data_IF_344447703845
#
_entry.id   IF_344447703845
#
_cell.length_a   1.000
_cell.length_b   1.000
_cell.length_c   1.000
_cell.angle_alpha   90.00
_cell.angle_beta   90.00
_cell.angle_gamma   90.00
#
_symmetry.space_group_name_H-M   'P 1'
#
loop_
_entity.id
_entity.type
_entity.pdbx_description
1 polymer ?
#
# COMPACT_ATOMS: atom_id res chain seq x y z
N UNK A 1 -6.16 -10.53 -2.04
CA UNK A 1 -6.31 -10.13 -3.58
C UNK A 1 -7.82 -9.17 -3.46
N UNK A 2 -7.98 -8.11 -3.84
CA UNK A 2 -9.03 -6.62 -4.04
C UNK A 2 -10.02 -7.46 -5.01
N UNK A 3 -11.06 -7.56 -4.58
CA UNK A 3 -12.45 -8.28 -5.02
C UNK A 3 -13.44 -6.80 -5.75
N UNK A 4 -12.28 -6.18 -6.78
CA UNK A 4 -13.27 -4.66 -6.92
C UNK A 4 -14.56 -5.00 -6.99
N UNK A 5 -15.15 -5.71 -8.05
CA UNK A 5 -16.71 -5.98 -8.22
C UNK A 5 -17.88 -5.99 -7.27
N UNK A 6 -17.65 -7.12 -6.19
CA UNK A 6 -18.85 -7.63 -4.99
C UNK A 6 -18.62 -6.74 -3.69
N UNK A 7 -17.74 -5.40 -3.73
CA UNK A 7 -17.74 -4.85 -2.91
C UNK A 7 -18.02 -2.86 -3.30
N UNK A 8 -17.87 -3.53 -4.45
CA UNK A 8 -18.34 -1.60 -5.19
C UNK A 8 -19.08 -0.59 -4.34
N UNK A 9 -19.96 -1.26 -3.65
CA UNK A 9 -20.93 0.21 -2.52
C UNK A 9 -19.77 0.49 -1.34
N UNK A 10 -18.55 -0.38 -1.02
CA UNK A 10 -17.79 0.16 -0.04
C UNK A 10 -16.56 0.80 -0.60
N UNK A 11 -15.91 0.00 -2.08
CA UNK A 11 -15.37 0.82 -2.69
C UNK A 11 -15.76 2.60 -3.04
N UNK A 12 -16.74 3.03 -3.65
CA UNK A 12 -17.50 3.85 -3.47
C UNK A 12 -17.19 4.86 -2.36
N UNK A 13 -17.82 4.46 -1.27
CA UNK A 13 -17.77 4.87 -0.28
C UNK A 13 -16.46 5.37 0.41
N UNK A 14 -15.44 4.19 0.03
CA UNK A 14 -14.48 4.79 0.67
C UNK A 14 -13.43 5.56 -0.09
N UNK A 15 -13.58 5.84 -1.43
CA UNK A 15 -12.56 6.25 -2.76
C UNK A 15 -13.09 7.85 -1.89
N UNK A 16 -14.11 8.44 -1.84
CA UNK A 16 -13.50 10.33 -1.56
C UNK A 16 -13.02 9.92 -0.13
N UNK A 17 -12.63 9.26 0.63
CA UNK A 17 -11.71 9.62 2.12
C UNK A 17 -9.82 10.34 1.15
N UNK A 18 -9.44 9.39 0.23
CA UNK A 18 -8.13 9.05 -0.06
C UNK A 18 -7.92 9.91 -1.72
N UNK A 19 -9.16 9.87 -2.68
CA UNK A 19 -9.20 10.03 -3.83
C UNK A 19 -9.75 11.17 -4.49
N UNK A 20 -9.48 12.22 -5.47
CA UNK A 20 -10.70 13.10 -5.83
C UNK A 20 -11.46 12.45 -6.91
N UNK A 21 -12.58 12.64 -7.08
CA UNK A 21 -13.58 12.20 -8.28
C UNK A 21 -13.39 12.36 -9.67
N UNK A 22 -12.34 12.96 -10.25
CA UNK A 22 -11.50 13.39 -11.22
C UNK A 22 -11.26 12.45 -11.33
N UNK A 23 -10.23 11.59 -10.20
CA UNK A 23 -8.74 10.58 -10.10
C UNK A 23 -9.49 9.09 -10.33
N UNK A 24 -10.57 8.95 -10.23
CA UNK A 24 -11.43 7.58 -10.47
C UNK A 24 -11.30 6.30 -11.01
N UNK A 25 -10.77 7.04 -12.89
CA UNK A 25 -11.06 6.40 -13.78
C UNK A 25 -9.60 5.89 -13.70
N UNK A 26 -8.21 6.63 -13.25
CA UNK A 26 -7.11 6.40 -12.88
C UNK A 26 -6.70 5.22 -12.49
N UNK A 27 -6.97 5.99 -10.63
CA UNK A 27 -7.08 4.83 -9.65
C UNK A 27 -7.73 3.67 -9.90
N UNK A 28 -8.90 3.10 -10.37
CA UNK A 28 -9.43 1.95 -11.15
C UNK A 28 -8.44 1.40 -12.35
N UNK A 29 -7.99 1.95 -13.32
CA UNK A 29 -6.99 1.34 -14.10
C UNK A 29 -6.15 1.12 -12.94
N UNK A 30 -5.43 2.08 -12.17
CA UNK A 30 -4.03 0.88 -11.19
C UNK A 30 -4.67 -0.44 -10.61
N UNK A 31 -5.54 -0.17 -9.80
CA UNK A 31 -6.31 -1.70 -9.42
C UNK A 31 -6.69 -2.67 -10.35
N UNK A 32 -7.11 -2.30 -11.42
CA UNK A 32 -6.79 -3.34 -12.57
C UNK A 32 -5.75 -3.78 -12.85
N UNK A 33 -4.52 -3.30 -13.61
CA UNK A 33 -2.98 -3.11 -13.52
C UNK A 33 -1.92 -4.16 -12.45
N UNK A 34 -3.02 -4.23 -11.17
CA UNK A 34 -2.44 -5.09 -9.84
C UNK A 34 -3.43 -6.29 -9.85
N UNK A 35 -4.52 -6.39 -10.57
CA UNK A 35 -5.40 -7.75 -10.13
C UNK A 35 -5.48 -8.43 -11.83
N UNK A 36 -4.93 -7.58 -12.87
CA UNK A 36 -5.48 -8.11 -14.00
C UNK A 36 -6.65 -8.29 -14.74
N UNK A 37 -7.92 -7.30 -14.20
CA UNK A 37 -9.00 -7.32 -14.56
C UNK A 37 -9.05 -6.67 -15.77
N UNK A 38 -10.19 -7.36 -16.44
CA UNK A 38 -10.74 -7.21 -17.72
C UNK A 38 -12.67 -7.22 -17.88
N UNK A 39 -12.66 -6.55 -19.00
CA UNK A 39 -13.97 -6.84 -19.03
C UNK A 39 -14.71 -7.88 -19.28
N UNK A 40 -14.24 -9.08 -19.37
CA UNK A 40 -14.56 -10.55 -19.30
C UNK A 40 -14.35 -11.38 -18.06
N UNK A 41 -13.12 -10.80 -17.17
CA UNK A 41 -12.77 -11.13 -15.80
C UNK A 41 -12.50 -10.00 -15.32
N UNK A 42 -13.82 -9.11 -14.13
CA UNK A 42 -13.90 -7.96 -14.22
C UNK A 42 -13.17 -7.94 -12.56
N UNK A 43 -13.46 -9.27 -11.81
CA UNK A 43 -12.45 -9.74 -10.60
C UNK A 43 -10.72 -9.97 -11.01
N UNK A 44 -10.43 -10.31 -11.81
CA UNK A 44 -9.16 -10.25 -12.37
C UNK A 44 -8.22 -11.93 -11.90
N UNK A 45 -7.60 -11.88 -12.18
CA UNK A 45 -6.38 -13.09 -11.85
C UNK A 45 -6.41 -13.29 -10.19
N UNK A 46 -6.43 -14.81 -9.68
CA UNK A 46 -6.03 -14.54 -8.83
C UNK A 46 -4.62 -14.64 -8.13
N UNK A 47 -3.47 -15.45 -9.50
CA UNK A 47 -2.28 -14.99 -9.24
C UNK A 47 -1.83 -13.41 -9.56
N UNK A 48 -3.00 -12.62 -9.91
CA UNK A 48 -2.40 -11.36 -10.75
C UNK A 48 -1.52 -11.26 -11.82
N UNK A 49 -1.96 -9.49 -11.94
CA UNK A 49 -0.78 -8.87 -13.29
C UNK A 49 0.39 -9.52 -13.55
N UNK A 50 0.65 -10.03 -14.84
CA UNK A 50 1.77 -10.59 -15.82
C UNK A 50 3.15 -9.15 -14.96
N UNK A 51 2.49 -8.21 -14.97
CA UNK A 51 3.45 -7.30 -14.30
C UNK A 51 4.08 -7.90 -12.79
N UNK A 52 3.71 -8.34 -12.16
CA UNK A 52 4.23 -9.14 -11.36
C UNK A 52 5.81 -9.66 -11.83
N UNK A 53 5.55 -10.59 -12.54
CA UNK A 53 6.58 -11.03 -13.39
C UNK A 53 8.51 -10.53 -13.70
N UNK A 54 8.04 -9.11 -13.36
CA UNK A 54 8.75 -8.23 -13.55
C UNK A 54 9.10 -7.35 -12.55
N UNK A 55 8.92 -8.04 -11.28
CA UNK A 55 9.60 -7.83 -9.49
C UNK A 55 9.99 -8.89 -9.04
N UNK A 56 10.86 -8.75 -8.68
CA UNK A 56 12.21 -9.50 -8.14
C UNK A 56 11.86 -9.39 -6.30
N UNK A 57 11.19 -10.47 -5.68
CA UNK A 57 11.02 -10.13 -4.32
C UNK A 57 12.46 -10.90 -3.91
N UNK A 58 13.09 -10.25 -3.10
CA UNK A 58 14.69 -10.52 -2.56
C UNK A 58 14.62 -10.30 -1.27
N UNK A 59 14.88 -11.50 -0.26
CA UNK A 59 14.67 -11.35 0.88
C UNK A 59 16.40 -11.85 1.29
N UNK A 60 16.79 -12.33 0.48
CA UNK A 60 18.75 -12.36 0.60
C UNK A 60 19.60 -13.31 -0.70
N UNK A 61 20.93 -12.87 -0.47
CA UNK A 61 21.27 -12.40 0.64
C UNK A 61 20.98 -10.98 0.89
N UNK A 62 20.94 -10.28 1.92
CA UNK A 62 21.17 -9.26 2.25
C UNK A 62 22.13 -8.55 1.57
N UNK A 63 22.03 -7.93 0.29
CA UNK A 63 23.48 -7.20 -0.56
C UNK A 63 24.27 -6.42 0.08
N UNK A 64 24.65 -6.26 1.08
CA UNK A 64 25.29 -5.18 1.80
C UNK A 64 24.48 -3.93 2.44
N UNK A 65 22.93 -4.22 2.14
CA UNK A 65 21.98 -3.08 2.20
C UNK A 65 22.17 -2.53 3.87
N UNK A 66 22.81 -1.80 4.16
CA UNK A 66 23.17 -1.03 5.43
C UNK A 66 21.63 -0.11 5.63
N UNK A 67 20.93 -0.12 4.44
CA UNK A 67 19.61 0.94 4.36
C UNK A 67 18.53 0.36 5.34
N UNK A 68 18.29 -0.96 5.92
CA UNK A 68 17.17 -1.67 6.67
C UNK A 68 17.83 -1.20 8.66
N UNK A 69 19.09 -1.56 7.98
CA UNK A 69 20.17 -1.27 9.77
C UNK A 69 19.90 0.03 9.68
N UNK A 70 20.16 1.04 9.23
CA UNK A 70 20.42 2.24 8.88
C UNK A 70 19.17 3.48 9.37
N UNK A 71 18.15 2.54 8.86
CA UNK A 71 16.45 2.73 9.20
C UNK A 71 15.55 2.36 9.56
N UNK A 72 15.96 1.61 10.94
CA UNK A 72 14.89 0.62 11.90
C UNK A 72 13.45 1.15 11.62
N UNK A 73 12.80 2.37 10.78
CA UNK A 73 11.78 2.27 10.77
C UNK A 73 11.76 2.19 8.90
N UNK A 74 11.91 1.42 8.05
CA UNK A 74 12.12 1.49 6.79
C UNK A 74 11.32 -0.24 6.73
N UNK A 75 10.12 -0.46 6.07
CA UNK A 75 9.44 -1.38 5.78
C UNK A 75 9.78 -2.44 4.56
N UNK A 76 10.02 -1.54 3.58
CA UNK A 76 10.48 -2.31 2.33
C UNK A 76 10.89 -0.91 1.63
N UNK A 77 11.80 -1.42 -0.07
CA UNK A 77 11.57 -0.35 -0.78
C UNK A 77 12.06 -1.19 -2.07
N UNK A 78 11.39 -0.44 -3.29
CA UNK A 78 11.37 -1.14 -4.51
C UNK A 78 12.52 0.13 -5.64
N UNK A 79 13.54 -0.90 -5.69
CA UNK A 79 14.21 -0.38 -7.14
C UNK A 79 14.06 -1.20 -8.50
N UNK A 80 13.98 0.02 -9.22
CA UNK A 80 14.19 -0.42 -11.12
C UNK A 80 15.38 -0.83 -10.77
N UNK A 81 15.35 -2.20 -11.53
CA UNK A 81 16.51 -3.01 -12.50
C UNK A 81 16.60 -1.74 -13.88
N UNK A 82 18.11 -1.03 -14.12
CA UNK A 82 18.26 -1.19 -15.45
C UNK A 82 19.47 -1.60 -15.64
N UNK A 83 17.76 -2.68 -16.73
CA UNK A 83 18.15 -4.28 -17.32
C UNK A 83 17.25 -4.13 -19.06
N UNK A 84 17.79 -4.97 -19.75
CA UNK A 84 17.46 -5.37 -20.75
C UNK A 84 16.54 -6.84 -20.30
N UNK A 85 15.24 -7.18 -20.52
CA UNK A 85 14.24 -6.27 -21.02
C UNK A 85 13.85 -4.86 -19.86
N UNK A 86 13.53 -3.92 -20.07
CA UNK A 86 13.01 -2.82 -19.47
C UNK A 86 11.82 -3.38 -18.39
N UNK A 87 11.33 -2.52 -17.73
CA UNK A 87 10.20 -2.76 -17.00
C UNK A 87 10.58 -4.40 -15.60
N UNK A 88 11.99 -4.04 -15.24
CA UNK A 88 12.26 -4.68 -14.22
C UNK A 88 12.73 -4.11 -12.30
N UNK A 89 12.03 -4.48 -11.56
CA UNK A 89 12.16 -4.38 -10.26
C UNK A 89 12.95 -5.08 -9.52
N UNK A 90 13.46 -5.00 -8.06
CA UNK A 90 14.10 -5.55 -6.97
C UNK A 90 12.95 -4.68 -6.17
N UNK A 91 11.98 -5.81 -5.24
CA UNK A 91 11.39 -5.31 -4.27
C UNK A 91 12.24 -6.00 -2.95
N UNK A 92 12.53 -5.33 -2.04
CA UNK A 92 13.65 -5.54 -0.38
C UNK A 92 12.49 -5.39 0.35
N UNK A 93 12.67 -6.64 1.42
CA UNK A 93 11.64 -6.39 2.78
C UNK A 93 12.50 -6.54 3.79
N UNK A 94 12.38 -5.40 4.77
CA UNK A 94 13.67 -5.34 5.77
C UNK A 94 12.43 -6.48 7.04
N UNK A 95 13.26 -6.64 7.82
CA UNK A 95 12.66 -7.92 8.82
C UNK A 95 11.33 -6.98 9.92
N UNK A 96 11.44 -5.60 10.04
CA UNK A 96 10.23 -4.88 10.74
C UNK A 96 9.14 -5.03 9.71
N UNK A 97 8.61 -5.47 8.72
CA UNK A 97 7.96 -5.43 7.92
C UNK A 97 7.22 -7.09 8.33
N UNK A 98 7.64 -7.96 8.52
CA UNK A 98 7.35 -9.30 8.57
C UNK A 98 6.70 -9.19 9.76
N UNK A 99 6.89 -8.17 10.74
CA UNK A 99 5.66 -7.86 11.89
C UNK A 99 4.65 -7.79 12.16
N UNK A 100 4.24 -7.06 10.92
CA UNK A 100 2.90 -6.87 10.27
C UNK A 100 2.04 -8.53 10.17
N UNK A 101 0.72 -8.32 10.82
CA UNK A 101 -0.16 -9.49 10.33
C UNK A 101 -0.09 -9.01 8.59
N UNK A 102 -0.53 -10.69 8.44
CA UNK A 102 -1.06 -11.05 7.14
C UNK A 102 -2.39 -10.58 6.93
N UNK A 103 -3.37 -10.79 6.24
CA UNK A 103 -4.94 -10.20 6.40
C UNK A 103 -5.78 -11.66 6.89
N UNK A 104 -5.21 -13.05 6.74
CA UNK A 104 -5.50 -13.96 7.20
C UNK A 104 -5.13 -14.61 8.41
N UNK A 105 -4.36 -14.00 9.23
CA UNK A 105 -3.20 -14.26 10.58
C UNK A 105 -4.06 -12.84 11.47
N UNK A 106 -4.96 -12.04 11.00
CA UNK A 106 -5.40 -11.09 12.06
C UNK A 106 -6.14 -11.47 12.56
N UNK A 107 -5.43 -12.49 14.01
CA UNK A 107 -6.25 -13.60 15.10
C UNK A 107 -7.42 -12.49 16.13
N UNK A 108 -6.76 -11.11 15.87
CA UNK A 108 -7.92 -9.77 16.71
C UNK A 108 -9.00 -9.72 16.16
N UNK A 109 -8.89 -10.08 15.28
CA UNK A 109 -10.72 -9.78 14.46
C UNK A 109 -11.17 -8.30 13.96
N UNK A 110 -12.36 -7.94 13.96
CA UNK A 110 -12.81 -6.85 13.26
C UNK A 110 -13.25 -6.01 14.70
N UNK A 111 -13.13 -6.21 15.68
CA UNK A 111 -13.56 -5.59 17.43
C UNK A 111 -11.97 -4.83 17.66
N UNK A 112 -10.61 -5.96 17.26
CA UNK A 112 -9.44 -4.86 17.61
C UNK A 112 -8.87 -4.22 17.01
N UNK A 113 -9.67 -4.04 15.61
CA UNK A 113 -9.56 -2.77 15.00
C UNK A 113 -9.74 -1.01 15.13
N UNK A 114 -10.65 -1.48 16.38
CA UNK A 114 -11.52 -0.16 16.79
C UNK A 114 -12.69 0.77 15.99
N UNK A 115 -13.15 1.68 15.76
CA UNK A 115 -14.10 2.04 15.10
C UNK A 115 -13.28 2.98 13.94
N UNK A 116 -12.45 3.29 14.17
CA UNK A 116 -11.69 4.77 13.50
C UNK A 116 -10.23 3.61 12.09
N UNK A 117 -10.03 4.39 11.01
CA UNK A 117 -9.02 3.64 10.59
C UNK A 117 -7.76 4.24 11.44
N UNK A 118 -7.10 3.26 11.63
CA UNK A 118 -5.31 3.15 12.55
C UNK A 118 -4.57 2.24 11.89
N UNK A 119 -3.27 2.56 12.66
CA UNK A 119 -1.91 1.42 12.09
C UNK A 119 -2.52 0.11 12.05
N UNK A 120 -3.34 -0.51 13.22
CA UNK A 120 -4.38 -1.84 13.48
C UNK A 120 -4.53 -2.46 12.01
N UNK A 121 -4.99 -1.89 10.71
CA UNK A 121 -5.04 -2.03 9.76
C UNK A 121 -4.57 -2.23 8.67
N UNK A 122 -2.75 -2.05 9.05
CA UNK A 122 -2.26 -2.53 8.06
C UNK A 122 -1.75 -3.85 8.46
N UNK A 123 -0.89 -4.28 7.30
CA UNK A 123 -0.45 -5.84 6.67
C UNK A 123 0.63 -5.93 5.75
N UNK A 124 0.97 -6.68 5.82
CA UNK A 124 2.78 -7.24 5.27
C UNK A 124 1.75 -6.74 3.59
N UNK A 125 0.57 -7.43 3.67
CA UNK A 125 0.05 -6.99 2.23
C UNK A 125 -0.18 -5.77 1.86
N UNK A 126 -0.33 -4.98 2.19
CA UNK A 126 -0.29 -3.31 2.39
C UNK A 126 0.78 -2.97 2.26
N UNK A 127 1.77 -3.47 2.55
CA UNK A 127 3.35 -2.90 2.85
C UNK A 127 3.71 -2.81 1.61
N UNK A 128 3.64 -4.56 0.86
CA UNK A 128 3.90 -4.89 -0.71
C UNK A 128 2.77 -4.39 -1.54
N UNK A 129 1.48 -3.96 -1.49
CA UNK A 129 1.30 -3.42 -2.37
C UNK A 129 1.56 -1.47 -2.43
N UNK A 130 1.79 -1.17 -1.51
CA UNK A 130 2.87 0.25 -1.52
C UNK A 130 3.82 0.36 -2.11
N UNK A 131 4.87 -0.43 -1.96
CA UNK A 131 5.89 -0.84 -2.90
C UNK A 131 5.59 -0.79 -4.34
N UNK A 132 4.67 -1.61 -4.68
CA UNK A 132 4.17 -2.30 -6.32
C UNK A 132 4.00 -0.70 -7.28
N UNK A 133 3.62 0.16 -6.06
CA UNK A 133 2.77 1.24 -6.68
C UNK A 133 3.68 2.29 -7.47
N UNK A 134 5.18 2.01 -6.64
CA UNK A 134 6.49 2.69 -7.09
C UNK A 134 6.58 2.13 -8.64
N UNK A 135 6.11 0.71 -9.13
CA UNK A 135 6.73 -0.04 -10.57
C UNK A 135 6.04 0.71 -11.27
N UNK A 136 6.35 1.94 -12.05
CA UNK A 136 5.93 2.20 -13.59
C UNK A 136 5.10 1.77 -14.13
N UNK A 137 5.50 0.47 -14.48
CA UNK A 137 4.35 -0.26 -15.45
C UNK A 137 2.83 -0.78 -14.60
N UNK A 138 2.70 -0.34 -13.21
CA UNK A 138 1.47 -0.21 -12.64
C UNK A 138 1.23 1.28 -12.55
N UNK A 139 1.55 2.23 -11.75
CA UNK A 139 1.25 3.69 -11.48
C UNK A 139 1.17 4.15 -12.91
N UNK A 140 2.46 4.12 -13.33
CA UNK A 140 2.44 5.53 -14.73
C UNK A 140 2.01 5.29 -15.94
N UNK A 141 2.22 4.03 -16.24
CA UNK A 141 1.09 3.38 -17.22
C UNK A 141 -0.45 4.05 -16.99
N UNK A 142 -0.95 3.81 -15.67
CA UNK A 142 -2.55 3.99 -15.76
C UNK A 142 -2.72 5.61 -15.22
N UNK A 143 -1.87 6.36 -14.49
CA UNK A 143 -2.00 7.28 -14.11
C UNK A 143 -1.04 8.81 -14.99
N UNK A 144 -0.16 8.54 -15.98
CA UNK A 144 0.72 9.06 -16.67
C UNK A 144 1.70 9.90 -15.76
N UNK A 145 1.37 9.58 -14.52
CA UNK A 145 2.74 9.73 -13.64
C UNK A 145 3.41 8.60 -12.79
N UNK A 146 4.44 9.14 -12.07
CA UNK A 146 5.13 8.19 -11.38
C UNK A 146 4.88 8.30 -10.24
N UNK A 147 4.56 6.92 -9.60
CA UNK A 147 3.65 7.16 -7.86
C UNK A 147 4.94 7.45 -7.11
N UNK A 148 5.00 8.16 -5.69
CA UNK A 148 5.97 7.79 -5.17
C UNK A 148 5.48 8.02 -4.01
N UNK A 149 6.57 8.17 -2.70
CA UNK A 149 6.31 8.93 -1.48
C UNK A 149 5.96 10.05 -1.40
N UNK A 150 5.02 10.69 -1.16
CA UNK A 150 4.68 12.24 -1.18
C UNK A 150 5.35 13.17 -0.04
N UNK A 151 6.48 13.96 -0.70
CA UNK A 151 6.74 14.86 0.18
C UNK A 151 6.54 15.64 -0.07
N UNK A 152 6.51 16.67 0.62
CA UNK A 152 5.92 18.29 0.53
C UNK A 152 7.29 19.05 -0.21
N UNK A 153 6.45 19.27 -1.45
CA UNK A 153 8.12 19.95 -2.02
C UNK A 153 8.78 21.07 -1.68
N UNK A 154 7.95 22.05 -1.07
CA UNK A 154 8.76 22.70 -0.16
C UNK A 154 9.36 22.67 1.23
N UNK A 155 8.96 21.59 2.19
CA UNK A 155 9.39 21.29 3.00
C UNK A 155 10.40 20.09 3.66
N UNK A 156 10.36 19.28 2.09
CA UNK A 156 10.47 17.60 2.09
C UNK A 156 10.15 16.77 3.26
N UNK A 157 9.29 17.35 4.01
CA UNK A 157 8.60 16.64 5.36
C UNK A 157 7.71 15.35 4.39
N UNK A 158 7.85 14.47 4.85
CA UNK A 158 6.56 13.16 4.56
C UNK A 158 5.83 13.61 4.88
N UNK A 159 4.75 13.75 3.95
CA UNK A 159 3.30 14.23 4.08
C UNK A 159 1.89 13.61 3.54
N UNK A 160 2.65 12.11 2.92
CA UNK A 160 2.31 11.12 2.32
C UNK A 160 2.09 9.92 2.92
N UNK A 161 3.03 9.92 4.35
CA UNK A 161 3.05 8.52 4.97
C UNK A 161 1.83 8.42 6.15
N UNK A 162 0.78 7.51 6.61
CA UNK A 162 0.25 7.00 7.09
C UNK A 162 -0.96 7.87 6.83
N UNK A 163 -2.22 7.38 7.55
CA UNK A 163 -3.74 7.40 7.43
C UNK A 163 -4.07 8.62 7.45
N UNK A 164 -4.02 9.54 8.38
CA UNK A 164 -4.13 11.16 8.62
C UNK A 164 -3.51 11.32 7.23
N UNK A 165 -2.37 12.08 7.00
CA UNK A 165 -1.44 12.45 5.95
C UNK A 165 -2.35 12.00 4.39
N UNK A 166 -2.48 10.83 4.15
CA UNK A 166 -3.15 9.93 3.02
C UNK A 166 -4.22 10.67 3.03
N UNK A 167 -5.21 10.85 4.12
CA UNK A 167 -6.36 11.34 3.55
C UNK A 167 -6.33 12.98 3.40
N UNK A 168 -5.48 13.49 4.16
CA UNK A 168 -4.84 15.19 3.90
C UNK A 168 -4.34 15.61 2.85
N UNK A 169 -3.93 14.68 2.28
CA UNK A 169 -3.23 14.98 0.27
C UNK A 169 -4.34 14.86 -0.69
N UNK A 170 -5.29 14.78 0.19
CA UNK A 170 -6.80 14.89 -1.02
C UNK A 170 -6.41 15.89 -1.88
N UNK A 171 -6.26 17.41 -0.83
CA UNK A 171 -6.64 18.39 -1.33
C UNK A 171 -5.46 18.27 -2.47
N UNK A 172 -3.80 17.88 -2.64
CA UNK A 172 -2.58 18.17 -3.56
C UNK A 172 -2.51 17.02 -5.09
N UNK A 173 -1.86 16.16 -4.08
CA UNK A 173 -1.63 15.45 -5.59
C UNK A 173 -2.03 13.39 -5.47
N UNK A 174 -3.15 13.14 -4.73
CA UNK A 174 -3.32 11.66 -3.87
C UNK A 174 -2.79 10.68 -4.51
N UNK A 175 -3.07 10.66 -5.68
CA UNK A 175 -2.87 9.89 -7.10
C UNK A 175 -1.58 9.43 -7.72
N UNK A 176 -0.61 10.52 -6.88
CA UNK A 176 1.06 10.61 -7.07
C UNK A 176 1.34 9.50 -5.67
N UNK A 177 1.11 9.30 -4.35
CA UNK A 177 1.33 8.80 -3.19
C UNK A 177 1.08 7.39 -3.32
N UNK A 178 2.13 6.27 -2.76
CA UNK A 178 2.00 5.35 -2.74
C UNK A 178 1.17 4.47 -1.87
N UNK A 179 1.00 5.33 -0.63
CA UNK A 179 0.26 5.09 0.78
C UNK A 179 -1.30 5.61 0.38
N UNK A 180 -1.53 6.89 -0.27
CA UNK A 180 -2.91 6.43 -1.08
C UNK A 180 -3.66 5.69 -1.21
N UNK A 181 -3.17 4.73 -2.21
CA UNK A 181 -3.88 3.33 -2.70
C UNK A 181 -3.84 2.47 -1.61
N UNK A 182 -2.31 2.12 -0.70
CA UNK A 182 -2.44 1.38 0.15
C UNK A 182 -3.81 1.46 1.18
N UNK A 183 -3.62 2.67 1.52
CA UNK A 183 -4.38 2.91 2.63
C UNK A 183 -6.06 2.70 2.17
N UNK A 184 -6.50 3.33 0.93
CA UNK A 184 -7.63 3.07 0.30
C UNK A 184 -7.71 1.62 0.04
N UNK A 185 -7.29 0.59 0.06
CA UNK A 185 -7.37 -0.98 -0.22
C UNK A 185 -7.57 -1.54 0.83
N UNK A 186 -6.55 -0.88 1.69
CA UNK A 186 -6.82 -1.68 3.24
C UNK A 186 -8.28 -1.06 3.81
N UNK A 187 -8.83 -0.36 4.19
CA UNK A 187 -10.35 0.04 4.42
C UNK A 187 -11.28 -0.32 3.56
N UNK A 188 -10.97 -0.63 2.23
CA UNK A 188 -12.19 -1.45 1.29
C UNK A 188 -12.19 -2.47 1.66
N UNK A 189 -10.70 -3.53 2.17
CA UNK A 189 -11.21 -4.75 2.74
C UNK A 189 -11.27 -4.90 3.76
N UNK A 190 -11.12 -3.95 4.73
CA UNK A 190 -11.50 -4.33 6.10
C UNK A 190 -12.97 -4.12 6.43
N UNK A 191 -13.69 -2.62 5.70
CA UNK A 191 -14.90 -2.04 5.33
C UNK A 191 -15.78 -3.71 5.20
N UNK A 192 -15.17 -4.61 4.35
CA UNK A 192 -16.16 -5.45 3.38
C UNK A 192 -15.90 -7.01 4.20
N UNK A 193 -14.80 -7.27 5.20
CA UNK A 193 -14.71 -8.37 6.13
C UNK A 193 -15.38 -8.15 7.13
N UNK A 194 -15.05 -6.82 7.84
CA UNK A 194 -15.69 -6.72 9.07
C UNK A 194 -17.26 -6.30 8.44
N UNK A 195 -18.01 -5.54 7.79
CA UNK A 195 -19.42 -5.15 7.42
C UNK A 195 -19.77 -4.14 7.90
N UNK A 196 -18.59 -2.93 7.91
CA UNK A 196 -18.89 -1.72 8.93
C UNK A 196 -17.98 -0.82 8.10
N UNK A 197 -18.05 0.58 8.36
CA UNK A 197 -17.44 1.92 8.15
C UNK A 197 -16.75 1.62 9.46
N UNK A 198 -15.39 2.67 8.78
CA UNK A 198 -14.54 3.31 9.81
C UNK A 198 -14.67 4.69 9.61
N UNK A 199 -14.54 5.46 11.32
CA UNK A 199 -14.32 6.58 11.15
C UNK A 199 -12.74 7.06 10.71
N UNK A 200 -12.87 8.55 10.59
CA UNK A 200 -11.43 8.92 9.68
C UNK A 200 -10.47 9.09 11.19
N UNK A 201 -9.10 8.58 11.14
CA UNK A 201 -7.98 8.03 11.71
C UNK A 201 -7.61 9.32 12.69
N UNK A 202 -7.34 9.08 13.60
CA UNK A 202 -7.20 10.34 14.73
C UNK A 202 -5.28 10.07 14.90
N UNK A 203 -4.46 9.58 14.39
CA UNK A 203 -3.39 9.58 14.50
C UNK A 203 -2.42 8.50 12.98
N UNK A 204 -1.39 9.07 13.04
CA UNK A 204 -0.58 8.35 12.03
C UNK A 204 0.19 7.16 12.81
N UNK A 205 0.10 7.05 13.82
CA UNK A 205 0.68 5.90 14.45
C UNK A 205 0.97 4.57 14.06
N UNK A 206 2.10 4.09 13.60
CA UNK A 206 2.43 3.02 13.32
C UNK A 206 1.90 1.85 14.17
N UNK A 207 1.78 0.41 13.39
CA UNK A 207 1.22 -0.88 14.68
C UNK A 207 2.25 -1.33 14.96
N UNK A 208 2.85 -1.79 14.12
CA UNK A 208 4.63 -1.91 15.41
C UNK A 208 5.40 -0.98 15.66
N UNK A 209 5.86 -1.14 16.82
CA UNK A 209 6.40 -0.58 17.53
C UNK A 209 8.06 -0.87 18.01
N UNK A 210 8.96 -0.96 17.44
CA UNK A 210 10.32 -1.09 17.90
C UNK A 210 11.09 -0.99 18.80
N UNK A 211 11.35 -1.53 20.10
CA UNK A 211 12.38 -0.93 21.39
C UNK A 211 13.46 -1.39 21.07
N UNK A 212 14.77 -0.53 20.92
CA UNK A 212 16.26 -0.95 20.48
C UNK A 212 16.59 -1.93 19.29
N UNK A 213 15.75 -1.79 18.03
CA UNK A 213 15.95 -2.06 17.04
C UNK A 213 15.29 -3.10 15.71
N UNK A 214 15.73 -3.93 15.11
CA UNK A 214 14.71 -4.34 14.43
C UNK A 214 13.96 -5.77 15.38
N UNK A 215 15.02 -6.68 15.99
CA UNK A 215 14.87 -7.81 16.73
C UNK A 215 13.89 -7.73 17.74
N UNK A 216 13.38 -6.48 18.53
CA UNK A 216 12.49 -6.10 19.67
C UNK A 216 11.51 -5.15 19.13
N UNK A 217 10.82 -5.78 17.86
CA UNK A 217 9.06 -5.02 17.43
C UNK A 217 8.39 -5.94 18.19
N UNK A 218 7.15 -5.04 18.56
CA UNK A 218 6.00 -5.60 19.30
C UNK A 218 4.56 -4.89 18.21
N UNK A 219 3.61 -5.52 18.19
CA UNK A 219 2.65 -4.87 17.94
C UNK A 219 1.50 -4.64 18.82
N UNK A 220 1.51 -3.20 18.78
CA UNK A 220 0.66 -2.46 20.07
C UNK A 220 -0.58 -2.82 20.12
#
# INVERSE_FOLDING_TARGET
MVYITRHKYRWDAVFDNYFNPDDLANVEQVFQYVSDARDDDPDGDADGSEYFSGIQVINFPAGKGEECEDNPNLLAWLEPIEADPPNRAVMRICDKAFKYPDVESNDSGCAALGDNVSGKMSTLGGIVLHEMMHFDPIGKLATGIHIEDYKNPDTQKDEGYGPINTRNLKAGVPQANADNYRWFAQEVWWSAVCDKSFGPPTDNGDYVECTGGESSCVVM
#
